data_IF_776448616428
#
_entry.id   IF_776448616428
#
_cell.length_a   1.000
_cell.length_b   1.000
_cell.length_c   1.000
_cell.angle_alpha   90.00
_cell.angle_beta   90.00
_cell.angle_gamma   90.00
#
_symmetry.space_group_name_H-M   'P 1'
#
loop_
_entity.id
_entity.type
_entity.pdbx_description
1 polymer ?
#
# COMPACT_ATOMS: atom_id res chain seq x y z
N UNK A 1 5.29 -7.60 -12.08
CA UNK A 1 5.74 -6.58 -11.08
C UNK A 1 4.84 -6.35 -10.21
N UNK A 2 5.63 -5.72 -9.50
CA UNK A 2 4.77 -4.72 -7.64
C UNK A 2 4.98 -3.64 -7.46
N UNK A 3 3.94 -2.87 -7.13
CA UNK A 3 3.71 -2.07 -6.17
C UNK A 3 2.90 -2.11 -4.91
N UNK A 4 3.45 -1.30 -4.47
CA UNK A 4 2.84 -1.30 -2.67
C UNK A 4 1.71 -0.23 -2.96
N UNK A 5 0.51 -0.47 -1.98
CA UNK A 5 -0.44 0.04 -2.00
C UNK A 5 -1.29 0.62 -0.80
N UNK A 6 -1.56 1.70 -0.16
CA UNK A 6 -1.69 2.14 0.99
C UNK A 6 -3.43 2.58 1.29
N UNK A 7 -4.44 1.64 2.10
CA UNK A 7 -5.49 2.07 2.28
C UNK A 7 -5.93 2.79 3.82
N UNK A 8 -6.52 3.40 4.55
CA UNK A 8 -6.97 4.17 4.93
C UNK A 8 -8.06 4.31 6.17
N UNK A 9 -7.89 4.52 6.96
CA UNK A 9 -9.75 4.16 7.76
C UNK A 9 -10.63 2.96 7.13
N UNK A 10 -11.64 3.34 7.11
CA UNK A 10 -13.14 2.45 6.49
C UNK A 10 -11.87 1.54 5.53
N UNK A 11 -11.72 1.57 4.30
CA UNK A 11 -10.68 0.69 2.91
C UNK A 11 -9.90 0.06 4.19
N UNK A 12 -9.01 0.64 5.22
CA UNK A 12 -8.53 -0.39 5.85
C UNK A 12 -8.65 -1.44 6.72
N UNK A 13 -9.42 -0.96 7.31
CA UNK A 13 -10.41 -1.97 8.60
C UNK A 13 -11.20 -3.14 7.34
N UNK A 14 -11.82 -3.08 6.22
CA UNK A 14 -12.35 -3.96 4.97
C UNK A 14 -10.95 -4.89 4.62
N UNK A 15 -10.03 -4.19 4.26
CA UNK A 15 -8.57 -5.02 3.75
C UNK A 15 -8.19 -5.67 4.84
N UNK A 16 -8.77 -5.42 5.76
CA UNK A 16 -8.01 -6.84 7.28
C UNK A 16 -8.21 -8.03 7.10
N UNK A 17 -9.47 -8.42 6.90
CA UNK A 17 -10.05 -9.74 6.24
C UNK A 17 -9.19 -10.45 4.83
N UNK A 18 -8.94 -9.38 4.48
CA UNK A 18 -8.42 -10.46 2.89
C UNK A 18 -7.05 -10.97 3.05
N UNK A 19 -7.47 -12.54 2.40
CA UNK A 19 -6.06 -13.11 2.65
C UNK A 19 -5.19 -13.14 1.60
N UNK A 20 -3.57 -13.90 1.58
CA UNK A 20 -2.75 -13.42 1.00
C UNK A 20 -2.79 -14.18 -0.17
N UNK A 21 -2.90 -13.49 -1.45
CA UNK A 21 -3.05 -14.49 -2.83
C UNK A 21 -4.55 -14.31 -3.44
N UNK A 22 -5.34 -13.51 -2.89
CA UNK A 22 -6.58 -12.94 -3.17
C UNK A 22 -6.75 -11.69 -3.59
N UNK A 23 -7.58 -12.11 -4.80
CA UNK A 23 -7.83 -11.03 -6.16
C UNK A 23 -8.41 -9.73 -5.86
N UNK A 24 -8.00 -8.91 -5.54
CA UNK A 24 -8.34 -7.26 -5.46
C UNK A 24 -8.46 -6.18 -6.46
N UNK A 25 -9.78 -5.56 -6.82
CA UNK A 25 -9.66 -4.00 -7.57
C UNK A 25 -9.56 -2.94 -7.07
N UNK A 26 -8.56 -2.07 -7.08
CA UNK A 26 -8.13 -1.36 -6.55
C UNK A 26 -8.37 0.39 -7.39
N UNK A 27 -8.56 1.52 -6.73
CA UNK A 27 -8.57 2.48 -7.60
C UNK A 27 -8.01 3.88 -6.48
N UNK A 28 -7.37 4.23 -6.82
CA UNK A 28 -6.34 5.65 -6.53
C UNK A 28 -5.27 5.89 -6.83
N UNK A 29 -4.68 7.14 -6.21
CA UNK A 29 -3.76 7.79 -7.23
C UNK A 29 -2.45 7.34 -7.02
N UNK A 30 -1.54 6.99 -8.22
CA UNK A 30 -0.05 6.79 -7.74
C UNK A 30 0.75 8.40 -7.34
N UNK A 31 1.69 8.19 -6.25
CA UNK A 31 2.32 8.60 -5.37
C UNK A 31 3.07 8.58 -4.89
N UNK A 32 4.76 9.43 -5.13
CA UNK A 32 5.92 9.00 -4.79
C UNK A 32 6.22 9.99 -3.38
N UNK A 33 6.51 8.87 -2.80
CA UNK A 33 6.83 9.60 -0.95
C UNK A 33 8.74 9.52 -0.61
N UNK A 34 9.25 11.08 -0.62
CA UNK A 34 10.68 10.81 0.24
C UNK A 34 9.94 10.26 1.76
N UNK A 35 11.10 9.17 1.73
CA UNK A 35 11.19 9.14 3.57
C UNK A 35 12.73 8.67 3.92
N UNK A 36 13.30 8.95 5.00
CA UNK A 36 13.65 8.61 5.19
C UNK A 36 14.32 7.19 6.32
N UNK A 37 15.07 6.58 5.60
CA UNK A 37 15.32 5.27 5.76
C UNK A 37 17.02 4.67 7.16
N UNK A 38 16.24 4.70 8.09
CA UNK A 38 17.12 4.40 9.49
C UNK A 38 17.85 3.31 8.67
N UNK A 39 19.32 3.44 8.95
CA UNK A 39 20.32 2.45 8.78
C UNK A 39 20.84 1.41 9.81
N UNK A 40 21.01 2.43 10.81
CA UNK A 40 21.81 2.26 12.19
C UNK A 40 21.14 3.14 13.48
N UNK A 41 21.79 3.52 14.58
CA UNK A 41 21.26 4.21 15.35
C UNK A 41 22.07 6.01 14.90
N UNK A 42 22.52 5.98 13.83
CA UNK A 42 23.60 7.62 13.49
C UNK A 42 23.00 7.63 12.11
N UNK A 43 23.10 6.48 11.00
CA UNK A 43 22.72 6.86 9.84
C UNK A 43 21.48 6.54 9.30
N UNK A 44 21.12 7.53 8.70
CA UNK A 44 20.10 7.50 7.64
C UNK A 44 20.17 8.23 6.07
N UNK A 45 19.36 7.08 5.76
CA UNK A 45 19.38 7.30 3.99
C UNK A 45 18.07 7.57 3.61
N UNK A 46 17.82 9.05 3.10
CA UNK A 46 16.52 9.62 2.01
C UNK A 46 16.60 8.57 1.01
N UNK A 47 15.36 7.99 0.68
CA UNK A 47 14.68 7.21 -0.21
C UNK A 47 13.51 7.45 -0.90
N UNK A 48 12.80 7.03 -2.27
CA UNK A 48 11.97 7.75 -2.85
C UNK A 48 10.93 6.21 -2.73
N UNK A 49 9.62 6.28 -2.13
CA UNK A 49 8.72 5.43 -2.11
C UNK A 49 7.82 5.31 -3.37
N UNK A 50 7.34 4.33 -4.30
CA UNK A 50 6.19 5.08 -5.21
C UNK A 50 5.14 3.75 -4.99
N UNK A 51 4.41 4.59 -4.11
CA UNK A 51 3.12 3.67 -3.72
C UNK A 51 1.65 4.16 -4.65
N UNK A 52 0.28 3.05 -4.34
CA UNK A 52 -0.78 3.69 -4.96
C UNK A 52 -1.36 4.16 -3.78
N UNK A 53 -2.08 5.09 -3.05
CA UNK A 53 -2.78 5.55 -2.29
C UNK A 53 -4.57 5.41 -2.63
N UNK A 54 -4.98 4.59 -2.30
CA UNK A 54 -6.26 3.71 -1.85
C UNK A 54 -7.35 4.47 -2.06
N UNK A 55 -7.99 4.87 -2.48
CA UNK A 55 -9.36 5.69 -2.34
C UNK A 55 -10.52 4.73 -2.36
N UNK A 56 -10.72 3.54 -3.42
CA UNK A 56 -11.45 2.75 -3.32
C UNK A 56 -11.30 1.26 -3.70
N UNK A 57 -11.49 0.40 -3.09
CA UNK A 57 -11.24 -1.18 -2.66
C UNK A 57 -12.44 -2.50 -3.03
N UNK A 58 -11.88 -3.61 -3.63
CA UNK A 58 -13.08 -4.47 -4.02
C UNK A 58 -12.02 -5.48 -3.50
N UNK A 59 -12.88 -6.81 -2.76
CA UNK A 59 -12.06 -7.95 -2.88
C UNK A 59 -13.14 -8.58 -4.03
N UNK A 60 -12.06 -9.38 -4.96
CA UNK A 60 -13.10 -10.26 -5.77
C UNK A 60 -12.97 -11.57 -5.54
N UNK A 61 -14.54 -12.52 -4.91
CA UNK A 61 -14.67 -13.73 -4.73
C UNK A 61 -14.31 -14.45 -6.10
N UNK A 62 -13.85 -15.52 -6.24
CA UNK A 62 -13.33 -16.43 -7.00
C UNK A 62 -15.03 -17.32 -7.71
N UNK A 63 -15.64 -17.12 -8.75
CA UNK A 63 -16.65 -17.50 -9.15
C UNK A 63 -16.46 -19.38 -9.11
#
# INVERSE_FOLDING_TARGET
DYIPCISWGRNARFAESFQVGGHVQIWGRIQSREYQKKLNETEFEKRVAYEVSVSKLEYLDEY
#
